data_IF_606054200957
#
_entry.id   IF_606054200957
#
_cell.length_a   1.000
_cell.length_b   1.000
_cell.length_c   1.000
_cell.angle_alpha   90.00
_cell.angle_beta   90.00
_cell.angle_gamma   90.00
#
_symmetry.space_group_name_H-M   'P 1'
#
loop_
_entity.id
_entity.type
_entity.pdbx_description
1 polymer ?
#
# COMPACT_ATOMS: atom_id res chain seq x y z
N UNK A 1 11.04 12.38 -8.52
CA UNK A 1 9.57 12.06 -7.72
C UNK A 1 8.47 11.32 -8.24
N UNK A 2 8.34 10.59 -7.77
CA UNK A 2 6.86 9.43 -8.35
C UNK A 2 5.46 10.09 -7.58
N UNK A 3 4.38 9.68 -8.42
CA UNK A 3 3.27 9.75 -8.10
C UNK A 3 1.92 8.94 -8.33
N UNK A 4 2.10 7.81 -7.46
CA UNK A 4 1.34 6.85 -7.28
C UNK A 4 0.16 7.12 -6.58
N UNK A 5 -0.75 5.34 -7.31
CA UNK A 5 -1.88 5.32 -6.65
C UNK A 5 -2.11 3.75 -5.43
N UNK A 6 -2.61 3.52 -4.39
CA UNK A 6 -2.31 2.21 -3.77
C UNK A 6 -4.08 1.70 -3.82
N UNK A 7 -4.42 0.88 -3.82
CA UNK A 7 -5.83 0.10 -3.83
C UNK A 7 -5.59 -1.21 -2.74
N UNK A 8 -6.72 -0.98 -1.83
CA UNK A 8 -6.88 -2.15 -0.90
C UNK A 8 -8.07 -2.23 -1.04
N UNK A 9 -9.05 -2.09 -2.12
CA UNK A 9 -10.00 -2.64 -2.54
C UNK A 9 -11.39 -2.69 -1.43
N UNK A 10 -10.96 -1.41 -0.44
CA UNK A 10 -12.20 -1.24 0.66
C UNK A 10 -13.47 -1.34 0.37
N UNK A 11 -14.42 -2.07 0.88
CA UNK A 11 -16.21 -1.47 0.91
C UNK A 11 -16.72 -1.80 2.16
N UNK A 12 -17.79 -0.67 2.43
CA UNK A 12 -18.41 -0.62 3.61
C UNK A 12 -19.91 -1.14 3.54
N UNK A 13 -19.72 -1.63 2.44
CA UNK A 13 -21.09 -2.91 2.41
C UNK A 13 -20.74 -4.35 1.16
N UNK A 14 -20.01 -5.03 2.07
CA UNK A 14 -19.54 -6.11 1.13
C UNK A 14 -20.80 -7.03 0.82
N UNK A 15 -20.74 -7.05 -0.88
CA UNK A 15 -22.02 -7.91 -1.36
C UNK A 15 -21.86 -7.77 -2.34
N UNK A 16 -21.85 -9.24 -3.73
CA UNK A 16 -21.74 -9.47 -5.16
C UNK A 16 -21.53 -8.09 -5.79
N UNK A 17 -22.94 -7.44 -5.50
CA UNK A 17 -23.02 -6.30 -6.22
C UNK A 17 -22.04 -5.18 -5.86
N UNK A 18 -22.06 -5.00 -4.63
CA UNK A 18 -20.42 -3.72 -4.33
C UNK A 18 -19.35 -3.86 -4.50
N UNK A 19 -18.45 -5.48 -4.76
CA UNK A 19 -17.56 -5.92 -5.16
C UNK A 19 -17.86 -5.85 -6.71
N UNK A 20 -18.40 -6.03 -7.09
CA UNK A 20 -18.40 -5.61 -9.01
C UNK A 20 -18.50 -4.44 -9.06
N UNK A 21 -19.25 -3.25 -8.69
CA UNK A 21 -19.30 -1.98 -8.87
C UNK A 21 -18.09 -1.32 -7.91
N UNK A 22 -17.03 -1.74 -6.92
CA UNK A 22 -15.94 -0.98 -6.32
C UNK A 22 -14.89 -1.38 -8.10
N UNK A 23 -14.69 -2.96 -7.84
CA UNK A 23 -13.77 -3.47 -9.05
C UNK A 23 -13.84 -2.45 -10.35
N UNK A 24 -15.11 -2.45 -10.87
CA UNK A 24 -14.88 -1.22 -11.76
C UNK A 24 -14.82 0.06 -11.84
N UNK A 25 -15.18 0.31 -10.52
CA UNK A 25 -14.93 1.89 -10.06
C UNK A 25 -13.42 2.14 -10.29
N UNK A 26 -12.88 1.11 -9.61
CA UNK A 26 -11.04 1.44 -9.61
C UNK A 26 -10.74 1.50 -10.95
N UNK A 27 -11.46 0.09 -12.09
CA UNK A 27 -10.61 0.59 -12.90
C UNK A 27 -10.71 1.82 -14.14
N UNK A 28 -12.03 2.32 -13.60
CA UNK A 28 -12.20 3.69 -14.18
C UNK A 28 -11.29 4.58 -13.79
N UNK A 29 -10.76 4.67 -12.36
CA UNK A 29 -9.80 4.94 -11.84
C UNK A 29 -8.23 5.16 -12.64
N UNK A 30 -8.44 3.89 -12.44
CA UNK A 30 -6.89 3.07 -13.13
C UNK A 30 -6.35 4.05 -14.83
N UNK A 31 -7.41 4.48 -15.60
CA UNK A 31 -7.42 4.71 -16.77
C UNK A 31 -7.54 5.64 -17.11
N UNK A 32 -8.05 6.83 -15.55
CA UNK A 32 -7.87 8.45 -15.56
C UNK A 32 -6.63 8.70 -15.27
N UNK A 33 -6.30 7.73 -13.93
CA UNK A 33 -4.45 8.00 -13.80
C UNK A 33 -3.78 7.64 -14.95
N UNK A 34 -3.86 6.73 -15.74
CA UNK A 34 -2.91 6.47 -17.03
C UNK A 34 -3.04 7.90 -17.45
N UNK A 35 -3.81 8.12 -18.11
CA UNK A 35 -4.40 9.58 -18.89
C UNK A 35 -3.94 10.90 -18.19
N UNK A 36 -3.45 10.75 -16.90
CA UNK A 36 -3.06 11.83 -16.13
C UNK A 36 -1.43 11.75 -15.32
N UNK A 37 -0.59 10.94 -16.27
CA UNK A 37 1.02 10.71 -16.26
C UNK A 37 0.71 10.22 -14.39
N UNK A 38 0.31 9.21 -13.78
CA UNK A 38 0.51 9.02 -12.95
C UNK A 38 1.15 7.42 -12.69
N UNK A 39 2.50 7.52 -11.87
CA UNK A 39 3.42 7.05 -11.85
C UNK A 39 3.29 5.14 -11.88
N UNK A 40 2.65 4.60 -10.86
CA UNK A 40 2.08 3.48 -10.86
C UNK A 40 0.91 3.14 -9.99
N UNK A 41 0.71 2.16 -10.36
CA UNK A 41 -0.89 1.46 -9.60
C UNK A 41 -0.08 0.26 -8.81
N UNK A 42 -0.38 0.54 -7.59
CA UNK A 42 -0.07 -0.47 -6.47
C UNK A 42 -1.32 -1.03 -6.09
N UNK A 43 -1.54 -2.19 -5.92
CA UNK A 43 -2.39 -3.40 -5.03
C UNK A 43 -1.56 -4.19 -4.27
N UNK A 44 -2.89 -3.80 -3.11
CA UNK A 44 -2.48 -4.66 -1.81
C UNK A 44 -2.44 -6.47 -2.28
N UNK A 45 -1.89 -7.36 -1.34
CA UNK A 45 -2.69 -8.85 -0.99
C UNK A 45 -3.10 -9.00 0.36
N UNK A 46 -4.40 -9.11 0.58
CA UNK A 46 -5.02 -9.24 1.82
C UNK A 46 -6.37 -10.23 1.59
N UNK A 47 -6.22 -11.13 2.57
CA UNK A 47 -6.89 -12.64 2.76
C UNK A 47 -8.03 -12.72 3.78
N UNK A 48 -8.93 -13.03 3.20
CA UNK A 48 -10.60 -12.80 4.49
C UNK A 48 -10.76 -11.46 5.41
N UNK A 49 -10.30 -10.42 5.00
CA UNK A 49 -10.42 -9.43 5.48
C UNK A 49 -11.44 -8.48 4.89
N UNK A 50 -12.67 -8.71 5.64
CA UNK A 50 -14.37 -8.48 5.11
C UNK A 50 -14.45 -6.85 5.45
N UNK A 51 -14.62 -6.44 4.32
CA UNK A 51 -14.84 -4.85 4.57
C UNK A 51 -13.59 -4.14 4.48
N UNK A 52 -12.13 -4.16 5.03
CA UNK A 52 -10.65 -3.46 4.80
C UNK A 52 -10.54 -3.47 3.58
N UNK A 53 -10.23 -5.16 3.37
CA UNK A 53 -9.81 -5.34 1.36
C UNK A 53 -10.06 -6.56 1.25
N UNK A 54 -10.60 -6.42 0.19
CA UNK A 54 -11.13 -7.26 -0.93
C UNK A 54 -10.23 -7.17 -2.27
N UNK A 55 -8.75 -7.15 -2.43
CA UNK A 55 -7.69 -7.04 -3.09
C UNK A 55 -6.99 -8.52 -2.50
N UNK A 56 -7.55 -10.09 -2.76
CA UNK A 56 -7.49 -10.61 -2.57
C UNK A 56 -6.82 -11.85 -3.36
N UNK A 57 -6.10 -11.17 -5.01
CA UNK A 57 -5.60 -11.70 -5.59
C UNK A 57 -5.04 -10.59 -6.78
N UNK A 58 -4.15 -9.88 -5.75
CA UNK A 58 -3.16 -8.79 -6.88
C UNK A 58 -2.79 -9.28 -8.13
N UNK A 59 -2.37 -10.16 -8.66
CA UNK A 59 -2.31 -10.85 -9.52
C UNK A 59 -3.10 -10.83 -10.53
N UNK A 60 -4.30 -11.10 -10.75
CA UNK A 60 -5.31 -10.97 -11.17
C UNK A 60 -5.59 -9.75 -11.86
N UNK A 61 -6.02 -8.71 -10.63
CA UNK A 61 -6.58 -7.42 -10.77
C UNK A 61 -5.05 -6.50 -11.89
N UNK A 62 -3.68 -6.73 -11.27
CA UNK A 62 -3.04 -5.76 -12.28
C UNK A 62 -2.77 -6.58 -13.33
N UNK A 63 -2.75 -7.95 -13.77
CA UNK A 63 -2.75 -8.42 -14.91
C UNK A 63 -3.67 -7.97 -16.00
N UNK A 64 -4.68 -7.95 -15.56
CA UNK A 64 -6.19 -6.74 -16.52
C UNK A 64 -5.83 -5.11 -16.32
N UNK A 65 -5.01 -4.53 -15.48
CA UNK A 65 -4.68 -2.84 -15.73
C UNK A 65 -3.62 -3.23 -16.86
N UNK A 66 -2.13 -4.10 -16.69
CA UNK A 66 -1.52 -4.24 -17.51
C UNK A 66 -2.38 -4.67 -18.93
N UNK A 67 -3.03 -5.01 -19.14
CA UNK A 67 -3.89 -5.28 -20.76
C UNK A 67 -4.63 -3.76 -21.18
N UNK A 68 -4.77 -3.19 -20.16
CA UNK A 68 -5.91 -1.83 -20.47
C UNK A 68 -4.77 -0.58 -20.30
N UNK A 69 -3.61 -0.93 -19.86
CA UNK A 69 -2.70 0.72 -20.14
C UNK A 69 -1.27 0.21 -20.67
N UNK A 70 -0.59 1.33 -21.11
CA UNK A 70 0.48 1.20 -21.58
C UNK A 70 1.71 1.52 -21.15
N UNK A 71 1.71 3.31 -20.49
CA UNK A 71 2.55 3.37 -19.67
C UNK A 71 3.01 3.40 -18.20
N UNK A 72 1.81 3.34 -17.44
CA UNK A 72 1.52 3.19 -16.30
C UNK A 72 2.16 1.58 -15.05
N UNK A 73 2.79 2.12 -14.91
CA UNK A 73 3.99 1.02 -13.45
C UNK A 73 2.94 0.47 -13.17
N UNK A 74 3.21 -1.07 -12.83
CA UNK A 74 1.99 -1.88 -11.65
C UNK A 74 2.87 -2.41 -10.73
N UNK A 75 2.47 -2.37 -9.83
CA UNK A 75 2.98 -2.83 -8.25
C UNK A 75 2.08 -3.85 -7.75
N UNK A 76 2.91 -5.09 -6.71
CA UNK A 76 2.40 -5.74 -6.20
C UNK A 76 3.21 -4.83 -4.43
N UNK A 77 1.74 -4.53 -3.89
CA UNK A 77 2.32 -3.36 -2.60
C UNK A 77 1.47 -3.84 -0.96
N UNK A 78 1.78 -5.36 -0.86
CA UNK A 78 2.73 -6.12 -1.35
C UNK A 78 2.17 -7.99 -1.72
N UNK A 79 3.43 -8.91 -1.98
CA UNK A 79 3.19 -10.17 -2.14
C UNK A 79 3.22 -10.56 -0.54
N UNK A 80 2.32 -11.51 0.38
CA UNK A 80 2.49 -12.29 1.05
C UNK A 80 3.31 -13.78 0.64
N UNK A 81 4.27 -13.78 1.31
CA UNK A 81 5.35 -14.41 0.48
C UNK A 81 5.20 -16.37 1.47
N UNK A 82 4.62 -16.32 3.00
CA UNK A 82 4.67 -16.96 3.44
C UNK A 82 4.24 -18.62 2.64
N UNK A 83 4.92 -19.65 2.30
CA UNK A 83 4.70 -20.75 1.47
C UNK A 83 3.41 -21.13 1.18
N UNK A 84 2.39 -21.47 2.08
CA UNK A 84 0.72 -21.53 1.89
C UNK A 84 0.05 -20.77 1.11
N UNK A 85 0.52 -19.93 1.84
CA UNK A 85 -0.35 -18.14 1.13
C UNK A 85 0.27 -18.46 -0.42
N UNK A 86 1.83 -18.31 -0.70
CA UNK A 86 1.78 -17.98 -2.11
C UNK A 86 3.29 -18.78 -1.98
N UNK A 87 3.28 -19.85 -2.57
CA UNK A 87 4.62 -20.82 -2.94
C UNK A 87 5.68 -19.69 -3.82
N UNK A 88 7.25 -19.79 -3.59
CA UNK A 88 7.72 -18.18 -4.07
C UNK A 88 7.60 -18.95 -5.52
N UNK A 89 8.01 -20.20 -5.78
CA UNK A 89 8.38 -20.37 -7.53
C UNK A 89 7.16 -20.14 -8.24
N UNK A 90 5.56 -20.47 -7.07
CA UNK A 90 4.60 -19.51 -8.04
C UNK A 90 4.67 -17.85 -8.29
N UNK A 91 4.88 -17.44 -7.09
CA UNK A 91 5.13 -16.33 -6.80
C UNK A 91 5.97 -15.50 -8.10
N UNK A 92 7.03 -16.55 -8.22
CA UNK A 92 8.41 -15.67 -9.43
C UNK A 92 7.83 -16.26 -10.56
N UNK A 93 6.84 -17.54 -11.41
CA UNK A 93 6.35 -17.46 -12.47
C UNK A 93 5.57 -16.60 -12.69
N UNK A 94 4.53 -16.21 -11.91
CA UNK A 94 3.37 -15.10 -12.50
C UNK A 94 4.03 -13.86 -12.07
N UNK A 95 4.85 -13.12 -11.68
CA UNK A 95 5.70 -11.85 -11.60
C UNK A 95 6.59 -11.84 -12.63
N UNK A 96 7.18 -12.84 -13.42
CA UNK A 96 7.91 -13.01 -14.38
C UNK A 96 6.80 -12.62 -15.60
N UNK A 97 5.93 -13.85 -15.45
CA UNK A 97 4.75 -13.71 -16.49
C UNK A 97 3.95 -12.32 -16.77
N UNK A 98 3.65 -10.95 -15.62
CA UNK A 98 3.47 -10.30 -15.27
C UNK A 98 4.38 -8.59 -16.08
N UNK A 99 5.26 -9.06 -15.71
CA UNK A 99 5.80 -8.22 -16.36
C UNK A 99 6.88 -8.22 -17.44
N UNK A 100 6.59 -9.58 -18.29
CA UNK A 100 6.16 -9.69 -19.82
C UNK A 100 4.78 -8.89 -20.40
N UNK A 101 3.87 -9.21 -19.60
CA UNK A 101 2.87 -8.58 -20.57
C UNK A 101 2.35 -7.59 -20.26
N UNK A 102 3.02 -6.82 -19.71
CA UNK A 102 3.26 -5.38 -19.17
C UNK A 102 4.55 -4.40 -19.77
N UNK A 103 4.78 -5.09 -19.89
CA UNK A 103 6.48 -4.97 -20.76
C UNK A 103 7.23 -4.41 -20.29
N UNK A 104 7.62 -4.77 -19.25
CA UNK A 104 8.46 -4.30 -18.37
C UNK A 104 8.21 -3.10 -17.48
N UNK A 105 7.16 -3.49 -16.86
CA UNK A 105 6.62 -2.15 -16.01
C UNK A 105 6.42 -2.71 -14.74
N UNK A 106 6.43 -3.76 -14.19
CA UNK A 106 6.66 -4.39 -12.60
C UNK A 106 7.36 -4.02 -11.94
N UNK A 107 6.77 -3.79 -10.85
CA UNK A 107 7.43 -3.25 -9.22
C UNK A 107 6.67 -4.63 -8.16
N UNK A 108 7.52 -5.54 -7.16
CA UNK A 108 7.68 -6.19 -6.79
C UNK A 108 7.55 -5.73 -4.76
N UNK A 109 6.96 -5.88 -4.59
CA UNK A 109 6.68 -5.76 -2.98
C UNK A 109 6.61 -7.22 -2.13
N UNK A 110 7.44 -7.44 -1.33
CA UNK A 110 6.83 -8.69 -0.12
C UNK A 110 6.49 -8.24 0.63
N UNK A 111 5.97 -9.09 1.36
CA UNK A 111 5.02 -9.10 3.06
C UNK A 111 4.64 -9.90 3.87
N UNK A 112 4.82 -10.25 4.77
CA UNK A 112 4.31 -11.50 5.82
C UNK A 112 2.53 -11.81 5.83
N UNK A 113 2.27 -10.85 5.67
CA UNK A 113 0.18 -10.65 5.79
C UNK A 113 0.68 -9.97 7.73
N UNK A 114 -0.59 -9.55 7.90
CA UNK A 114 -0.89 -8.31 9.13
C UNK A 114 -1.63 -9.00 10.05
N UNK A 115 -2.08 -9.57 9.71
CA UNK A 115 -3.56 -10.13 10.80
C UNK A 115 -3.57 -12.25 10.98
N UNK A 116 -3.85 -11.95 12.38
CA UNK A 116 -4.47 -13.99 12.67
C UNK A 116 -4.99 -13.96 11.85
N UNK A 117 -6.21 -13.41 11.58
CA UNK A 117 -7.16 -13.70 10.65
C UNK A 117 -6.23 -14.72 9.46
N UNK A 118 -5.64 -13.37 8.29
CA UNK A 118 -5.09 -14.11 7.55
C UNK A 118 -4.18 -15.58 7.44
N UNK A 119 -2.79 -15.19 8.60
CA UNK A 119 -2.51 -16.39 9.10
C UNK A 119 -3.20 -17.72 8.78
N UNK A 120 -4.08 -17.68 10.34
CA UNK A 120 -5.12 -19.00 10.48
C UNK A 120 -6.01 -19.05 9.22
N UNK A 121 -6.13 -18.43 7.93
CA UNK A 121 -6.71 -19.30 6.99
C UNK A 121 -6.06 -20.35 6.10
N UNK A 122 -4.72 -20.00 6.46
CA UNK A 122 -3.93 -20.68 5.73
C UNK A 122 -3.25 -21.99 6.72
N UNK A 123 -3.14 -21.82 8.08
CA UNK A 123 -3.04 -22.79 8.90
C UNK A 123 -1.70 -22.13 9.49
N UNK A 124 -1.07 -21.21 9.49
CA UNK A 124 0.08 -20.47 10.18
C UNK A 124 -0.74 -19.56 11.36
N UNK A 125 -0.04 -19.25 12.35
CA UNK A 125 0.37 -17.98 13.10
C UNK A 125 1.11 -17.31 12.99
N UNK A 126 0.72 -16.10 13.26
CA UNK A 126 1.53 -14.30 12.85
C UNK A 126 3.08 -15.07 13.05
N UNK A 127 3.01 -15.47 14.35
CA UNK A 127 4.21 -15.84 14.69
C UNK A 127 5.53 -16.28 14.08
N UNK A 128 4.95 -17.59 13.24
CA UNK A 128 5.62 -18.34 12.26
C UNK A 128 6.22 -17.32 10.60
N UNK A 129 5.09 -16.50 10.65
CA UNK A 129 5.42 -15.73 9.92
C UNK A 129 6.96 -15.64 8.95
N UNK A 130 7.42 -15.15 10.23
CA UNK A 130 8.59 -14.31 10.02
C UNK A 130 10.44 -14.97 8.72
N UNK A 131 10.01 -15.98 9.75
CA UNK A 131 11.73 -16.75 9.10
C UNK A 131 11.08 -17.61 7.83
N UNK A 132 10.01 -17.85 7.43
CA UNK A 132 9.22 -18.03 6.01
C UNK A 132 9.80 -16.68 5.06
N UNK A 133 9.67 -15.91 5.28
CA UNK A 133 9.51 -14.80 4.54
C UNK A 133 11.06 -14.60 4.57
N UNK A 134 11.96 -14.69 5.01
CA UNK A 134 13.40 -14.34 4.72
C UNK A 134 13.65 -15.24 4.13
N UNK A 135 13.27 -16.33 3.88
CA UNK A 135 13.92 -17.66 2.76
C UNK A 135 13.23 -17.54 1.29
N UNK A 136 12.01 -16.75 1.59
CA UNK A 136 11.40 -16.90 0.23
C UNK A 136 11.63 -15.67 -0.63
N UNK A 137 11.42 -14.74 0.46
CA UNK A 137 12.25 -13.48 -0.04
C UNK A 137 13.34 -13.58 -0.66
N UNK A 138 14.65 -14.54 -0.66
CA UNK A 138 15.70 -14.71 -0.70
C UNK A 138 15.81 -15.22 -2.35
N UNK A 139 14.94 -16.09 -2.23
CA UNK A 139 14.56 -17.53 -3.30
C UNK A 139 13.44 -16.76 -4.39
N UNK A 140 13.02 -15.86 -4.56
CA UNK A 140 12.50 -15.57 -5.41
C UNK A 140 12.92 -14.70 -6.39
N UNK A 141 14.11 -13.46 -6.29
CA UNK A 141 15.01 -13.08 -7.45
C UNK A 141 16.26 -14.31 -7.81
N UNK A 142 16.43 -15.26 -7.02
CA UNK A 142 17.13 -16.08 -7.54
C UNK A 142 16.64 -16.68 -8.52
N UNK A 143 15.34 -17.60 -8.52
CA UNK A 143 14.73 -18.04 -9.49
C UNK A 143 14.39 -17.30 -10.89
N UNK A 144 14.41 -15.81 -10.75
CA UNK A 144 14.43 -14.87 -11.98
C UNK A 144 15.37 -14.83 -12.89
N UNK A 145 16.82 -15.13 -12.33
CA UNK A 145 18.46 -15.03 -12.43
C UNK A 145 19.10 -15.96 -12.43
N UNK A 146 19.11 -17.45 -12.00
CA UNK A 146 19.60 -18.36 -12.28
C UNK A 146 19.18 -19.21 -12.67
N UNK A 147 19.59 -19.84 -14.35
CA UNK A 147 19.11 -21.27 -15.32
C UNK A 147 18.59 -22.39 -14.00
N UNK A 148 19.60 -22.64 -13.80
CA UNK A 148 18.93 -24.21 -13.22
C UNK A 148 18.89 -23.74 -11.56
N UNK A 149 17.85 -23.38 -10.68
CA UNK A 149 17.77 -22.95 -9.02
C UNK A 149 17.51 -24.71 -8.47
N UNK A 150 18.52 -24.79 -7.23
CA UNK A 150 18.09 -25.87 -6.49
C UNK A 150 18.38 -24.84 -5.15
N UNK A 151 17.08 -25.35 -4.11
CA UNK A 151 17.25 -24.88 -2.45
C UNK A 151 16.77 -26.14 -1.55
N UNK A 152 17.68 -25.66 -0.62
CA UNK A 152 17.24 -26.89 1.16
C UNK A 152 17.33 -26.09 1.92
N UNK A 153 16.04 -25.39 2.12
CA UNK A 153 15.88 -24.61 3.73
C UNK A 153 15.10 -25.41 4.65
N UNK A 154 14.55 -24.27 5.55
CA UNK A 154 13.96 -24.70 6.57
C UNK A 154 12.30 -24.80 5.78
N UNK A 155 11.92 -24.26 5.07
CA UNK A 155 10.51 -24.11 4.74
C UNK A 155 9.96 -24.53 3.40
N UNK A 156 11.26 -24.42 2.58
CA UNK A 156 11.04 -24.81 0.92
C UNK A 156 12.13 -25.39 0.66
N UNK A 157 11.52 -26.65 0.03
CA UNK A 157 12.81 -27.72 -0.80
C UNK A 157 12.36 -28.01 -1.83
N UNK A 158 13.27 -27.03 -2.80
CA UNK A 158 13.64 -26.84 -4.18
C UNK A 158 14.48 -27.80 -5.10
N UNK A 159 14.19 -29.14 -5.66
CA UNK A 159 15.06 -29.52 -6.32
C UNK A 159 15.64 -28.77 -7.18
N UNK A 160 17.11 -29.23 -8.24
CA UNK A 160 17.64 -28.22 -9.38
C UNK A 160 16.25 -28.66 -10.24
N UNK A 161 16.01 -27.40 -11.15
CA UNK A 161 14.58 -27.07 -11.97
C UNK A 161 15.32 -25.77 -12.30
N UNK A 162 14.51 -25.95 -14.06
CA UNK A 162 14.76 -24.86 -14.92
C UNK A 162 13.16 -24.13 -14.69
N UNK A 163 13.13 -22.47 -13.87
CA UNK A 163 12.09 -22.41 -13.93
C UNK A 163 11.82 -21.17 -14.72
N UNK A 164 10.72 -20.84 -15.90
CA UNK A 164 10.50 -20.61 -16.37
C UNK A 164 9.11 -19.66 -16.80
N UNK A 165 8.89 -18.60 -16.60
CA UNK A 165 9.24 -17.66 -17.46
C UNK A 165 10.65 -17.07 -16.92
N UNK A 166 11.47 -15.92 -17.59
CA UNK A 166 12.18 -15.42 -16.62
C UNK A 166 11.37 -13.55 -17.24
N UNK A 167 11.51 -12.64 -16.36
CA UNK A 167 11.04 -11.17 -16.13
C UNK A 167 11.76 -10.23 -17.33
N UNK A 168 11.17 -9.52 -17.84
CA UNK A 168 11.74 -8.68 -19.21
C UNK A 168 12.67 -7.84 -18.95
N UNK A 169 12.33 -7.07 -17.01
CA UNK A 169 13.45 -6.66 -16.91
C UNK A 169 14.98 -7.38 -16.60
N UNK A 170 15.78 -6.56 -16.88
CA UNK A 170 17.14 -7.06 -16.24
C UNK A 170 17.56 -6.51 -15.49
N UNK A 171 18.19 -7.06 -14.17
CA UNK A 171 18.14 -8.50 -13.94
C UNK A 171 16.92 -9.19 -13.46
N UNK A 172 16.07 -8.22 -12.89
CA UNK A 172 14.61 -8.43 -12.34
C UNK A 172 14.21 -7.08 -12.14
N UNK A 173 12.87 -7.13 -11.78
CA UNK A 173 11.95 -5.85 -11.41
C UNK A 173 12.44 -5.42 -10.17
N UNK A 174 12.51 -4.02 -9.71
CA UNK A 174 12.67 -3.49 -8.79
C UNK A 174 11.90 -4.19 -7.42
N UNK A 175 12.56 -4.37 -6.31
CA UNK A 175 12.43 -5.12 -5.61
C UNK A 175 12.14 -4.22 -3.88
N UNK A 176 10.86 -4.45 -3.49
CA UNK A 176 10.26 -3.57 -2.11
C UNK A 176 9.48 -4.09 -0.81
N UNK A 177 9.69 -3.47 0.55
CA UNK A 177 9.46 -4.11 1.40
C UNK A 177 8.12 -3.73 2.09
N UNK A 178 6.96 -3.82 2.66
CA UNK A 178 5.81 -3.14 3.32
C UNK A 178 7.07 -2.72 4.87
N UNK A 179 6.93 -1.85 5.19
CA UNK A 179 7.50 -0.93 6.10
C UNK A 179 6.61 -0.51 7.43
N UNK A 180 6.08 -0.92 8.38
CA UNK A 180 5.28 -0.64 9.28
C UNK A 180 5.58 -0.44 10.39
N UNK A 181 6.83 -1.03 10.76
CA UNK A 181 7.76 -0.94 12.13
C UNK A 181 9.08 -0.67 12.07
N UNK A 182 10.00 0.47 12.72
CA UNK A 182 10.82 0.73 12.42
C UNK A 182 12.20 -0.09 12.55
N UNK A 183 11.78 -1.71 13.06
CA UNK A 183 12.75 -2.55 12.25
C UNK A 183 12.45 -3.36 11.01
N UNK A 184 11.22 -3.47 10.44
CA UNK A 184 10.77 -3.76 8.48
C UNK A 184 11.71 -2.38 8.02
N UNK A 185 11.98 -0.79 8.42
CA UNK A 185 12.74 -0.36 8.22
C UNK A 185 14.54 -0.50 7.95
N UNK A 186 14.78 -1.17 8.80
CA UNK A 186 16.25 -1.38 8.72
C UNK A 186 16.19 -2.57 7.97
N UNK A 187 15.55 -3.77 8.41
CA UNK A 187 15.60 -4.89 7.41
C UNK A 187 15.71 -4.77 5.98
N UNK A 188 14.79 -3.67 5.39
CA UNK A 188 14.49 -3.44 4.21
C UNK A 188 15.89 -2.40 3.08
N UNK A 189 16.19 -1.45 4.17
CA UNK A 189 17.88 -0.88 3.97
C UNK A 189 18.79 -1.98 4.44
N UNK A 190 19.18 -2.94 5.07
CA UNK A 190 20.09 -3.63 5.44
C UNK A 190 20.06 -4.82 4.44
N UNK A 191 18.86 -5.16 3.69
CA UNK A 191 18.61 -6.22 2.14
C UNK A 191 18.87 -5.47 0.78
N UNK A 192 19.05 -4.50 0.97
CA UNK A 192 19.10 -3.14 -0.08
C UNK A 192 17.97 -2.96 -1.06
N UNK A 193 16.25 -2.91 -0.29
CA UNK A 193 15.39 -3.18 -1.24
C UNK A 193 14.46 -2.27 -0.60
N UNK A 194 13.34 -1.29 -1.64
CA UNK A 194 12.97 -0.38 -1.80
C UNK A 194 11.50 -0.38 -0.21
N UNK A 195 11.64 0.51 0.60
CA UNK A 195 10.58 0.54 1.48
C UNK A 195 9.09 1.53 1.38
N UNK A 196 8.29 0.81 1.53
CA UNK A 196 7.26 0.84 1.67
C UNK A 196 6.32 1.36 3.19
N UNK A 197 6.41 2.80 3.47
CA UNK A 197 5.77 2.95 4.25
C UNK A 197 4.33 3.71 4.64
N UNK A 198 3.84 3.75 5.68
CA UNK A 198 2.90 3.79 6.20
C UNK A 198 3.01 5.37 6.43
N UNK A 199 1.84 6.40 5.79
CA UNK A 199 2.35 7.55 6.77
C UNK A 199 1.61 8.43 7.06
N UNK A 200 0.83 7.41 7.94
CA UNK A 200 -0.87 8.18 8.62
C UNK A 200 -0.12 8.89 9.86
N UNK A 201 1.22 8.49 10.56
CA UNK A 201 1.96 10.44 10.95
C UNK A 201 2.07 11.11 10.56
N UNK A 202 1.91 11.69 9.16
CA UNK A 202 2.30 12.51 8.40
C UNK A 202 3.60 12.93 8.06
N UNK A 203 4.40 14.14 7.81
CA UNK A 203 5.90 14.21 7.41
C UNK A 203 7.20 14.17 8.52
N UNK A 204 6.48 14.40 9.44
CA UNK A 204 7.29 14.47 10.28
C UNK A 204 7.76 12.53 10.95
N UNK A 205 6.77 11.82 11.04
CA UNK A 205 6.79 10.30 10.94
C UNK A 205 7.59 9.85 10.02
N UNK A 206 7.53 10.45 8.25
CA UNK A 206 8.02 10.16 7.63
C UNK A 206 9.64 10.13 7.35
N UNK A 207 9.66 11.44 8.18
CA UNK A 207 11.33 12.03 8.10
C UNK A 207 11.97 11.20 9.03
N UNK A 208 11.31 10.62 10.15
CA UNK A 208 11.86 9.67 10.95
C UNK A 208 12.71 8.39 10.45
N UNK A 209 11.68 7.64 9.50
CA UNK A 209 11.57 6.44 9.12
C UNK A 209 12.26 6.87 8.09
N UNK A 210 12.44 7.75 6.95
CA UNK A 210 13.39 7.79 6.39
C UNK A 210 15.02 7.84 6.58
N UNK A 211 15.23 8.61 7.56
CA UNK A 211 16.59 8.59 8.37
C UNK A 211 17.04 7.17 9.42
N UNK A 212 16.06 6.28 9.32
CA UNK A 212 16.07 5.00 9.80
C UNK A 212 16.85 3.99 8.63
N UNK A 213 15.89 4.35 7.39
CA UNK A 213 16.15 3.43 6.37
C UNK A 213 17.25 3.88 5.49
N UNK A 214 17.37 5.03 5.27
CA UNK A 214 18.90 5.42 4.32
C UNK A 214 19.83 5.21 5.31
N UNK A 215 19.93 5.02 6.87
CA UNK A 215 21.17 4.59 7.45
C UNK A 215 21.08 3.59 7.25
N UNK A 216 20.39 2.49 7.34
CA UNK A 216 20.19 1.13 7.41
C UNK A 216 20.55 0.45 5.94
N UNK A 217 20.25 1.56 5.05
CA UNK A 217 20.81 1.12 3.58
C UNK A 217 22.00 1.21 3.20
N UNK A 218 22.61 2.42 3.52
CA UNK A 218 23.98 3.04 3.92
C UNK A 218 24.81 2.61 4.14
N UNK A 219 24.70 1.39 5.40
CA UNK A 219 25.88 1.06 5.72
C UNK A 219 25.39 -0.88 5.81
N UNK A 220 24.77 -1.00 5.06
CA UNK A 220 24.00 -2.38 4.78
C UNK A 220 25.30 -3.37 4.31
N UNK A 221 25.42 -4.67 5.01
CA UNK A 221 26.22 -5.75 4.22
C UNK A 221 26.06 -6.28 3.05
N UNK A 222 26.70 -6.29 1.84
CA UNK A 222 26.62 -6.44 0.63
C UNK A 222 26.29 -8.28 0.81
N UNK A 223 26.38 -8.66 1.34
CA UNK A 223 26.12 -10.32 1.62
C UNK A 223 24.52 -10.35 2.36
N UNK A 224 23.72 -9.27 2.41
CA UNK A 224 22.61 -9.61 3.24
C UNK A 224 21.54 -9.17 1.99
N UNK A 225 22.23 -8.64 0.96
CA UNK A 225 21.70 -8.07 -0.49
C UNK A 225 20.42 -8.86 -0.77
N UNK A 226 19.06 -8.73 -0.92
CA UNK A 226 17.88 -9.75 -1.78
C UNK A 226 18.29 -9.18 -3.11
N UNK A 227 18.43 -10.26 -4.25
CA UNK A 227 18.10 -9.70 -5.78
C UNK A 227 19.69 -9.29 -5.97
N UNK A 228 19.79 -9.21 -7.59
CA UNK A 228 20.71 -8.77 -7.84
C UNK A 228 21.11 -7.10 -8.51
N UNK A 229 20.20 -5.97 -8.37
CA UNK A 229 20.83 -4.58 -7.72
C UNK A 229 19.78 -4.63 -6.74
N UNK A 230 20.28 -3.37 -5.60
CA UNK A 230 19.85 -2.82 -4.89
C UNK A 230 18.84 -1.52 -5.40
N UNK A 231 17.62 -0.96 -4.76
CA UNK A 231 16.34 -0.74 -5.06
C UNK A 231 16.23 0.36 -3.45
N UNK A 232 17.39 1.81 -3.75
CA UNK A 232 17.44 2.76 -2.38
C UNK A 232 16.08 3.79 -3.24
N UNK A 233 14.75 3.24 -2.35
CA UNK A 233 13.34 4.31 -2.62
C UNK A 233 12.93 3.82 -1.61
N UNK A 234 11.84 4.89 -1.11
CA UNK A 234 11.11 5.17 0.09
C UNK A 234 9.90 5.90 -0.31
N UNK A 235 9.01 5.01 -0.72
CA UNK A 235 7.36 5.21 -0.96
C UNK A 235 6.45 5.71 0.34
N UNK A 236 6.29 7.16 0.32
CA UNK A 236 5.30 6.90 1.49
C UNK A 236 3.53 7.16 1.36
N UNK A 237 2.65 6.26 2.24
CA UNK A 237 1.36 6.68 2.50
C UNK A 237 0.85 8.31 2.08
N UNK A 238 0.21 8.37 1.32
CA UNK A 238 -0.22 9.82 1.14
C UNK A 238 -1.92 9.78 1.17
N UNK A 239 -2.69 9.88 2.14
CA UNK A 239 -4.41 9.57 2.14
C UNK A 239 -4.55 11.34 1.58
N UNK A 240 -5.33 11.07 0.53
CA UNK A 240 -5.72 12.39 -0.10
C UNK A 240 -7.10 12.61 -0.35
N UNK A 241 -7.92 13.45 -0.22
CA UNK A 241 -8.82 14.07 -1.01
C UNK A 241 -8.81 15.72 -1.44
N UNK A 242 -9.03 15.84 -2.73
CA UNK A 242 -8.48 16.89 -3.38
C UNK A 242 -10.28 17.34 -4.22
N UNK A 243 -10.62 18.70 -3.59
CA UNK A 243 -11.63 19.05 -4.03
C UNK A 243 -11.86 20.15 -4.39
N UNK A 244 -12.57 21.30 -5.15
CA UNK A 244 -12.78 22.88 -4.81
C UNK A 244 -13.35 22.93 -3.47
N UNK A 245 -14.30 22.42 -3.16
CA UNK A 245 -14.35 22.41 -1.33
C UNK A 245 -13.35 21.87 -0.83
N UNK A 246 -12.67 22.59 0.17
CA UNK A 246 -11.69 21.77 1.06
C UNK A 246 -12.14 21.28 2.23
N UNK A 247 -13.24 22.37 2.85
CA UNK A 247 -14.09 21.42 4.20
C UNK A 247 -15.06 20.26 3.74
N UNK A 248 -15.44 20.00 2.37
CA UNK A 248 -15.90 19.25 1.93
C UNK A 248 -14.88 17.61 1.88
N UNK A 249 -14.07 18.22 1.26
CA UNK A 249 -12.67 17.45 1.51
C UNK A 249 -12.41 16.63 2.30
N UNK A 250 -12.27 17.62 3.16
CA UNK A 250 -11.52 16.97 4.62
C UNK A 250 -12.81 16.53 5.33
N UNK A 251 -13.96 16.58 5.62
CA UNK A 251 -15.17 15.36 5.54
C UNK A 251 -15.00 14.32 5.35
N UNK A 252 -14.79 14.48 4.15
CA UNK A 252 -14.98 13.16 2.91
C UNK A 252 -13.75 12.08 3.57
N UNK A 253 -12.64 12.87 3.11
CA UNK A 253 -11.37 12.10 3.95
C UNK A 253 -11.03 11.88 5.22
N UNK A 254 -11.79 12.20 6.26
CA UNK A 254 -11.51 11.90 7.55
C UNK A 254 -12.59 10.54 7.73
N UNK A 255 -14.16 10.73 7.03
CA UNK A 255 -14.61 9.44 7.21
C UNK A 255 -14.20 8.39 6.51
N UNK A 256 -13.47 8.40 5.59
CA UNK A 256 -12.80 7.32 4.87
C UNK A 256 -11.75 6.84 5.56
N UNK A 257 -10.77 7.62 6.24
CA UNK A 257 -9.60 7.04 6.88
C UNK A 257 -9.83 6.84 8.48
N UNK A 258 -11.10 7.33 8.55
CA UNK A 258 -11.68 6.54 9.70
C UNK A 258 -12.09 5.26 9.73
N UNK A 259 -13.00 4.79 8.49
CA UNK A 259 -13.39 3.57 8.31
C UNK A 259 -11.83 2.70 8.30
N UNK A 260 -11.14 3.10 7.23
CA UNK A 260 -9.58 2.78 7.06
C UNK A 260 -9.25 1.90 8.50
N UNK A 261 -9.26 2.75 9.60
CA UNK A 261 -8.23 2.67 10.76
C UNK A 261 -9.04 1.84 11.42
N UNK A 262 -10.64 1.94 11.65
CA UNK A 262 -11.91 1.25 12.40
C UNK A 262 -11.06 -0.72 12.26
N UNK A 263 -11.64 -0.58 10.50
CA UNK A 263 -11.84 -1.99 9.86
C UNK A 263 -9.97 -2.71 10.38
N UNK A 264 -9.33 -2.36 10.05
CA UNK A 264 -7.60 -2.84 9.74
C UNK A 264 -7.62 -2.95 11.86
N UNK A 265 -7.95 -1.98 12.49
CA UNK A 265 -7.95 -2.42 13.87
C UNK A 265 -8.80 -3.39 14.56
N UNK A 266 -9.70 -3.63 13.86
CA UNK A 266 -10.85 -4.73 14.25
C UNK A 266 -9.97 -5.93 13.82
N UNK A 267 -9.24 -6.61 12.80
CA UNK A 267 -8.85 -7.92 12.54
C UNK A 267 -7.32 -7.68 12.83
N UNK A 268 -6.99 -6.69 13.33
CA UNK A 268 -5.47 -6.70 14.15
C UNK A 268 -5.88 -7.39 15.50
N UNK A 269 -7.13 -6.38 16.11
CA UNK A 269 -7.55 -7.18 17.45
C UNK A 269 -8.12 -8.42 17.28
N UNK A 270 -7.79 -9.73 16.50
CA UNK A 270 -8.71 -11.04 16.06
C UNK A 270 -10.10 -10.98 15.98
N UNK A 271 -10.54 -10.02 15.55
CA UNK A 271 -11.94 -9.81 15.40
C UNK A 271 -12.58 -10.95 14.30
N UNK A 272 -13.44 -11.19 14.72
CA UNK A 272 -14.15 -11.98 13.43
C UNK A 272 -15.14 -11.64 12.99
N UNK A 273 -16.29 -10.80 13.81
CA UNK A 273 -17.42 -10.11 13.44
C UNK A 273 -17.32 -8.81 12.56
N UNK A 274 -17.93 -8.35 11.85
CA UNK A 274 -18.00 -7.65 10.56
C UNK A 274 -18.47 -6.37 11.60
N UNK A 275 -17.72 -5.29 11.33
CA UNK A 275 -17.62 -3.93 11.61
C UNK A 275 -19.24 -3.64 11.86
N UNK A 276 -20.19 -2.66 12.26
CA UNK A 276 -21.22 -2.12 12.38
C UNK A 276 -20.96 -1.47 10.88
N UNK A 277 -22.07 -0.96 10.47
CA UNK A 277 -22.95 -0.16 9.20
C UNK A 277 -22.09 1.00 9.23
N UNK A 278 -21.73 1.34 7.92
CA UNK A 278 -21.00 3.24 8.21
C UNK A 278 -22.61 4.29 8.53
N UNK A 279 -23.72 3.58 8.40
CA UNK A 279 -24.42 4.72 8.43
C UNK A 279 -25.32 4.78 9.75
N UNK A 280 -24.19 4.36 10.63
CA UNK A 280 -24.41 4.44 12.16
C UNK A 280 -23.26 5.39 12.51
N UNK A 281 -22.28 6.23 11.66
CA UNK A 281 -21.75 6.94 11.51
C UNK A 281 -22.01 8.59 11.96
N UNK A 282 -21.58 9.16 12.13
CA UNK A 282 -21.80 10.57 12.29
C UNK A 282 -20.77 11.30 11.36
N UNK A 283 -21.77 12.15 10.20
CA UNK A 283 -21.77 12.45 9.53
C UNK A 283 -20.58 13.68 8.95
N UNK A 284 -20.17 14.13 10.69
CA UNK A 284 -20.01 15.55 10.84
C UNK A 284 -18.72 15.61 12.21
N UNK A 285 -17.90 14.79 11.26
CA UNK A 285 -16.15 14.56 12.34
C UNK A 285 -15.61 15.69 12.35
N UNK A 286 -16.40 16.96 11.37
CA UNK A 286 -15.51 18.68 11.81
C UNK A 286 -16.19 19.43 12.29
N UNK A 287 -17.51 19.14 12.43
CA UNK A 287 -18.51 20.18 13.42
C UNK A 287 -18.00 20.07 14.69
N UNK A 288 -17.25 18.75 15.27
CA UNK A 288 -16.89 18.65 16.54
C UNK A 288 -15.31 18.84 16.60
N UNK A 289 -14.36 19.64 15.46
CA UNK A 289 -13.20 20.25 15.62
C UNK A 289 -13.67 21.71 15.31
N UNK A 290 -14.57 21.99 15.01
CA UNK A 290 -15.36 23.39 14.32
C UNK A 290 -14.93 24.63 15.84
N UNK A 291 -14.92 24.15 16.89
CA UNK A 291 -14.71 24.79 18.31
C UNK A 291 -13.35 24.63 18.65
N UNK A 292 -12.06 24.55 17.56
CA UNK A 292 -10.35 24.66 18.45
C UNK A 292 -10.12 22.95 18.97
N UNK A 293 -11.35 21.99 19.29
CA UNK A 293 -10.58 20.76 20.00
C UNK A 293 -10.10 20.16 19.25
N UNK A 294 -8.70 19.58 19.40
CA UNK A 294 -8.59 18.31 18.36
C UNK A 294 -8.79 16.59 18.89
N UNK A 295 -10.54 17.05 20.36
CA UNK A 295 -10.96 15.78 20.29
C UNK A 295 -12.09 15.53 19.69
N UNK A 296 -12.00 14.02 19.06
CA UNK A 296 -13.45 13.47 18.34
C UNK A 296 -14.04 12.14 19.46
N UNK A 297 -14.75 12.06 19.48
CA UNK A 297 -15.92 10.79 19.93
C UNK A 297 -15.57 10.27 18.94
N UNK A 298 -15.48 8.76 19.03
CA UNK A 298 -15.73 8.09 18.18
C UNK A 298 -16.28 6.66 18.82
N UNK A 299 -16.79 5.57 18.10
CA UNK A 299 -16.99 4.29 18.51
C UNK A 299 -16.24 3.25 17.39
N UNK A 300 -16.00 2.04 18.11
CA UNK A 300 -15.38 1.26 17.30
C UNK A 300 -16.81 -0.07 18.23
N UNK A 301 -17.75 -0.77 17.18
CA UNK A 301 -19.11 -2.03 17.57
C UNK A 301 -19.78 -0.40 19.26
N UNK A 302 -20.18 -0.94 20.22
CA UNK A 302 -20.85 -0.72 20.91
C UNK A 302 -19.43 0.14 22.18
N UNK A 303 -18.68 0.19 22.10
CA UNK A 303 -17.24 1.22 22.79
C UNK A 303 -17.04 2.13 22.23
N UNK A 304 -17.65 3.74 23.23
CA UNK A 304 -17.13 4.72 23.00
C UNK A 304 -15.77 5.18 23.48
N UNK A 305 -14.91 5.84 22.82
CA UNK A 305 -13.63 6.16 23.08
C UNK A 305 -13.50 7.60 22.14
N UNK A 306 -12.89 8.59 22.83
CA UNK A 306 -12.34 9.64 22.64
C UNK A 306 -11.22 9.96 22.31
N UNK A 307 -11.33 10.15 20.97
CA UNK A 307 -9.71 10.25 20.13
C UNK A 307 -8.84 11.52 20.44
N UNK A 308 -7.89 12.03 21.05
CA UNK A 308 -7.12 13.02 20.38
C UNK A 308 -6.32 13.30 19.75
N UNK A 309 -6.70 13.99 18.74
CA UNK A 309 -5.57 14.38 17.60
C UNK A 309 -4.60 15.02 17.67
N UNK A 310 -4.33 15.53 18.81
CA UNK A 310 -2.70 15.93 19.69
C UNK A 310 -2.33 14.76 19.96
N UNK A 311 -2.62 13.88 20.48
CA UNK A 311 -1.80 12.83 21.27
C UNK A 311 -1.22 12.00 19.87
N UNK A 312 0.31 12.01 19.82
CA UNK A 312 1.52 11.50 18.47
C UNK A 312 0.79 9.94 18.81
N UNK A 313 0.02 9.02 19.62
CA UNK A 313 0.39 7.76 19.39
C UNK A 313 -1.38 7.69 18.57
N UNK A 314 -2.12 8.99 18.35
CA UNK A 314 -3.12 8.98 17.64
C UNK A 314 -2.93 9.26 16.32
N UNK A 315 -1.77 9.72 15.97
CA UNK A 315 -1.74 10.28 14.80
C UNK A 315 -1.85 9.55 13.63
N UNK A 316 -2.59 8.33 13.45
CA UNK A 316 -3.13 7.60 12.83
C UNK A 316 -4.68 7.89 12.57
N UNK A 317 -4.83 9.23 12.86
CA UNK A 317 -6.43 9.30 12.66
C UNK A 317 -6.27 11.21 12.32
N UNK A 318 -4.77 11.61 11.76
CA UNK A 318 -4.41 12.64 11.54
C UNK A 318 -5.02 13.43 10.35
N UNK A 319 -6.02 14.85 10.92
CA UNK A 319 -6.29 15.36 9.92
C UNK A 319 -6.07 15.96 8.92
N UNK A 320 -4.66 16.15 9.21
CA UNK A 320 -3.80 17.20 8.30
C UNK A 320 -3.27 16.23 7.30
N UNK A 321 -4.02 15.06 6.70
CA UNK A 321 -3.45 14.74 5.05
C UNK A 321 -3.81 15.51 4.21
N UNK A 322 -3.58 15.21 2.65
CA UNK A 322 -3.58 15.92 1.68
C UNK A 322 -5.28 15.81 1.58
N UNK A 323 -6.05 16.30 2.31
CA UNK A 323 -7.60 16.56 2.49
C UNK A 323 -8.11 18.14 1.99
N UNK A 324 -8.36 18.48 1.19
CA UNK A 324 -8.33 20.27 1.30
C UNK A 324 -8.75 20.66 -0.29
N UNK A 325 -7.98 21.62 -0.78
CA UNK A 325 -7.96 22.25 -1.99
C UNK A 325 -6.42 21.87 -2.71
N UNK A 326 -6.77 21.98 -3.81
CA UNK A 326 -5.09 21.85 -5.11
C UNK A 326 -3.87 22.37 -3.97
N UNK A 327 -3.92 23.62 -3.46
CA UNK A 327 -3.38 24.30 -2.94
C UNK A 327 -2.55 23.36 -1.41
N UNK A 328 -3.61 23.40 -0.41
CA UNK A 328 -3.62 22.39 0.67
C UNK A 328 -2.63 21.16 0.33
N UNK A 329 -3.00 20.54 -0.69
CA UNK A 329 -2.37 18.68 -1.52
C UNK A 329 -1.04 19.35 -1.82
N UNK A 330 -0.56 20.99 -2.63
CA UNK A 330 0.59 20.78 -2.76
C UNK A 330 1.50 20.89 -1.60
N UNK A 331 0.99 21.56 -0.72
CA UNK A 331 1.52 21.99 0.58
C UNK A 331 2.01 20.71 1.53
N UNK A 332 1.06 19.88 1.70
CA UNK A 332 1.23 18.55 1.89
C UNK A 332 2.59 17.72 1.04
N UNK A 333 2.28 17.59 0.26
CA UNK A 333 2.89 16.81 -0.67
C UNK A 333 4.48 17.59 -0.37
N UNK A 334 4.57 18.45 -0.43
CA UNK A 334 5.84 19.92 -0.72
C UNK A 334 6.99 18.66 0.92
N UNK A 335 5.74 18.81 2.16
CA UNK A 335 6.42 18.15 3.24
C UNK A 335 7.21 16.95 3.09
N UNK A 336 6.29 15.66 2.53
CA UNK A 336 6.77 14.58 2.34
C UNK A 336 8.09 14.58 1.51
N UNK A 337 7.93 15.30 0.52
CA UNK A 337 9.31 15.16 -0.26
C UNK A 337 10.70 15.74 0.66
N UNK A 338 10.25 17.11 1.50
CA UNK A 338 11.10 17.52 2.34
C UNK A 338 11.65 16.26 3.35
N UNK A 339 10.54 15.63 3.93
CA UNK A 339 10.73 14.14 4.46
C UNK A 339 11.65 13.04 4.06
N UNK A 340 11.98 13.22 2.92
CA UNK A 340 12.68 12.37 2.00
C UNK A 340 11.97 11.28 1.32
N UNK A 341 10.81 11.27 0.72
CA UNK A 341 10.02 10.82 0.07
C UNK A 341 10.57 10.37 -1.36
N UNK A 342 10.80 9.76 -1.94
CA UNK A 342 11.14 9.05 -3.48
C UNK A 342 9.69 9.37 -4.17
N UNK A 343 8.75 9.23 -3.81
CA UNK A 343 7.29 8.47 -4.07
C UNK A 343 6.15 8.69 -2.89
N UNK A 344 5.13 9.65 -3.91
CA UNK A 344 3.96 9.74 -2.91
C UNK A 344 3.09 8.97 -3.53
N UNK A 345 2.67 7.71 -2.40
CA UNK A 345 1.70 6.66 -2.63
C UNK A 345 0.26 6.91 -2.20
N UNK A 346 -0.74 7.69 -2.80
CA UNK A 346 -2.14 8.14 -2.71
C UNK A 346 -2.56 6.98 -2.79
N UNK A 347 -3.82 6.90 -1.29
CA UNK A 347 -4.57 6.37 -1.14
C UNK A 347 -5.97 7.38 -0.77
N UNK A 348 -6.60 7.08 -2.03
CA UNK A 348 -8.29 7.77 -1.87
C UNK A 348 -9.03 6.56 -1.77
N UNK A 349 -9.23 5.70 -2.25
CA UNK A 349 -9.63 4.51 -1.77
C UNK A 349 -9.73 4.26 -0.57
N UNK A 350 -10.86 4.60 0.27
CA UNK A 350 -10.93 4.37 1.48
C UNK A 350 -12.50 4.23 1.95
N UNK A 351 -13.08 2.80 2.06
CA UNK A 351 -14.17 2.30 2.06
C UNK A 351 -15.60 3.31 1.91
N UNK A 352 -15.81 4.47 2.55
CA UNK A 352 -16.66 4.93 2.77
C UNK A 352 -16.56 5.85 1.89
N UNK A 353 -15.68 6.41 1.10
CA UNK A 353 -15.08 7.76 -0.12
C UNK A 353 -15.59 7.37 -1.50
N UNK A 354 -17.10 8.32 -1.74
CA UNK A 354 -17.49 7.99 -2.94
C UNK A 354 -16.62 7.81 -4.42
N UNK A 355 -16.92 7.29 -5.26
CA UNK A 355 -16.53 6.98 -6.46
C UNK A 355 -16.43 9.06 -7.39
N UNK A 356 -17.30 9.48 -7.22
CA UNK A 356 -17.19 10.97 -7.66
C UNK A 356 -16.12 12.02 -7.33
N UNK A 357 -15.99 11.62 -5.59
CA UNK A 357 -14.93 12.17 -4.72
C UNK A 357 -13.73 11.49 -5.17
N UNK A 358 -13.37 10.32 -4.91
CA UNK A 358 -11.86 10.19 -5.93
C UNK A 358 -11.46 10.32 -7.48
N UNK A 359 -12.62 10.02 -8.25
CA UNK A 359 -12.05 10.45 -9.57
C UNK A 359 -11.90 12.09 -9.64
N UNK A 360 -12.50 12.86 -8.75
CA UNK A 360 -11.94 14.34 -9.11
C UNK A 360 -10.61 14.90 -8.38
N UNK A 361 -10.13 13.98 -7.28
CA UNK A 361 -9.22 13.82 -6.52
C UNK A 361 -8.26 13.40 -7.32
N UNK A 362 -8.25 12.26 -8.40
CA UNK A 362 -7.52 11.70 -9.13
C UNK A 362 -7.02 13.01 -10.46
N UNK A 363 -8.35 13.91 -11.10
CA UNK A 363 -8.22 14.36 -11.87
C UNK A 363 -7.20 15.64 -11.43
N UNK A 364 -7.63 16.29 -10.34
CA UNK A 364 -6.69 18.03 -9.65
C UNK A 364 -5.56 17.32 -9.31
N UNK A 365 -5.23 16.11 -8.77
CA UNK A 365 -3.83 16.03 -8.90
C UNK A 365 -2.88 15.25 -9.75
N UNK A 366 -3.81 14.82 -10.73
CA UNK A 366 -3.06 14.70 -12.21
C UNK A 366 -2.86 16.33 -13.03
N UNK A 367 -4.30 17.14 -12.91
CA UNK A 367 -3.75 17.93 -13.71
C UNK A 367 -3.31 19.49 -13.35
N UNK A 368 -2.79 19.38 -11.78
CA UNK A 368 -2.52 20.77 -11.06
C UNK A 368 -1.47 20.14 -9.82
N UNK A 369 -1.41 19.18 -9.05
CA UNK A 369 -0.29 18.63 -8.23
C UNK A 369 0.68 18.25 -9.10
N UNK A 370 0.91 17.22 -9.78
CA UNK A 370 1.38 16.42 -10.65
C UNK A 370 2.29 17.11 -11.24
N UNK A 371 1.81 18.03 -12.14
CA UNK A 371 2.84 19.49 -12.91
C UNK A 371 3.50 20.01 -12.57
N UNK A 372 2.88 20.71 -11.40
CA UNK A 372 3.41 21.59 -10.37
C UNK A 372 5.04 20.72 -9.71
N UNK A 373 5.13 19.78 -9.23
CA UNK A 373 6.44 19.40 -8.92
C UNK A 373 7.26 18.80 -10.27
N UNK A 374 6.45 18.54 -11.16
CA UNK A 374 7.40 17.87 -12.39
C UNK A 374 8.10 19.22 -13.71
N UNK A 375 7.54 20.34 -13.41
CA UNK A 375 7.80 21.67 -14.28
C UNK A 375 8.65 22.55 -13.02
N UNK A 376 8.74 22.21 -12.23
CA UNK A 376 9.33 23.21 -11.16
C UNK A 376 10.81 22.43 -10.48
N UNK A 377 11.28 21.25 -11.35
CA UNK A 377 12.79 20.49 -11.16
C UNK A 377 13.47 20.87 -12.31
#
# INVERSE_FOLDING_TARGET
MRFSIIYEAQTASPSREDDNRMFREIIEQVRLAEELDFDIIWAVEHTALTMYAHMSAPETFLAYVAGITTRIGIGHGVICLPPKMNHPVKVAERCAMLDILSNGRLHVGFGKGGTEQEAGTFGYSKAELAPMIEEAMRLVPRIWTEEIVEHHGEFIDLPPRPIHPKPLQDPHPPLYMACTQTSTLVDAGGRGIGALVLGFGGPEQVAEKNLVYRRAFANRDPANQVGSRPTEHLAALCPAIVLDDGLKARRIGMRGQRFFMESISHWASAGVLPLPAPDTWPDDLLTQTGDGTNVIETAIGSERFSVDFADPNMALLNPNHAYGTIDDCIAYVERLIEAGADEILFLMQMGTVPHWAQMETIRKIGEHVIPHFRNNV
#
